data_IF_517544590682
#
_entry.id   IF_517544590682
#
_cell.length_a   1.000
_cell.length_b   1.000
_cell.length_c   1.000
_cell.angle_alpha   90.00
_cell.angle_beta   90.00
_cell.angle_gamma   90.00
#
_symmetry.space_group_name_H-M   'P 1'
#
loop_
_entity.id
_entity.type
_entity.pdbx_description
1 polymer ?
#
# COMPACT_ATOMS: atom_id res chain seq x y z
N UNK A 1 16.96 -6.50 0.33
CA UNK A 1 16.55 -7.32 -0.34
C UNK A 1 15.04 -6.90 -1.23
N UNK A 2 14.93 -5.89 -2.56
CA UNK A 2 13.52 -5.20 -2.26
C UNK A 2 13.11 -6.12 -3.15
N UNK A 3 11.57 -6.12 -2.56
CA UNK A 3 10.64 -6.42 -3.22
C UNK A 3 10.60 -5.58 -4.23
N UNK A 4 10.28 -5.33 -5.79
CA UNK A 4 10.34 -5.26 -6.70
C UNK A 4 8.75 -5.18 -7.33
N UNK A 5 8.04 -3.98 -6.60
CA UNK A 5 6.71 -3.39 -7.27
C UNK A 5 7.18 -2.65 -8.23
N UNK A 6 8.19 -3.21 -9.20
CA UNK A 6 8.20 -2.75 -10.64
C UNK A 6 8.03 -4.23 -11.53
N UNK A 7 6.74 -4.11 -11.65
CA UNK A 7 6.71 -4.55 -13.56
C UNK A 7 5.50 -6.10 -13.14
N UNK A 8 4.62 -6.04 -11.90
CA UNK A 8 3.42 -7.18 -11.92
C UNK A 8 2.37 -7.01 -12.51
N UNK A 9 2.22 -5.60 -12.73
CA UNK A 9 0.70 -5.35 -13.24
C UNK A 9 -0.36 -5.43 -12.21
N UNK A 10 0.21 -6.15 -10.71
CA UNK A 10 -1.05 -6.01 -9.83
C UNK A 10 -0.97 -4.83 -8.90
N UNK A 11 0.77 -5.34 -8.41
CA UNK A 11 1.05 -3.99 -7.79
C UNK A 11 2.44 -3.09 -8.03
N UNK A 12 2.36 -1.59 -7.75
CA UNK A 12 3.13 -0.75 -7.78
C UNK A 12 3.41 0.36 -6.75
N UNK A 13 4.75 0.68 -6.19
CA UNK A 13 4.81 1.40 -5.50
C UNK A 13 4.81 3.03 -5.63
N UNK A 14 4.22 3.70 -5.30
CA UNK A 14 3.86 4.98 -6.04
C UNK A 14 3.38 6.54 -4.54
N UNK A 15 4.57 7.27 -4.82
CA UNK A 15 4.64 8.28 -3.28
C UNK A 15 4.81 7.84 -1.81
N UNK A 16 5.26 6.56 -2.09
CA UNK A 16 5.42 5.64 -0.89
C UNK A 16 4.63 5.11 -0.40
N UNK A 17 3.82 4.92 -0.81
CA UNK A 17 2.51 3.65 -0.94
C UNK A 17 2.78 2.60 -2.23
N UNK A 18 2.26 1.89 -1.62
CA UNK A 18 2.03 0.07 -2.06
C UNK A 18 0.88 -0.12 -2.78
N UNK A 19 0.49 0.15 -3.91
CA UNK A 19 -0.86 0.61 -4.72
C UNK A 19 -1.27 -1.09 -5.18
N UNK A 20 -2.30 -1.44 -4.63
CA UNK A 20 -2.26 -3.33 -5.16
C UNK A 20 -4.09 -2.78 -6.15
N UNK A 21 -3.74 -3.38 -7.65
CA UNK A 21 -5.28 -4.00 -8.44
C UNK A 21 -5.65 -4.73 -7.83
N UNK A 22 -7.28 -4.59 -7.54
CA UNK A 22 -7.99 -5.84 -7.24
C UNK A 22 -9.04 -6.09 -8.00
N UNK A 23 -9.75 -7.16 -8.13
CA UNK A 23 -11.15 -7.33 -8.68
C UNK A 23 -11.11 -6.68 -10.00
N UNK A 24 -9.63 -6.98 -11.22
CA UNK A 24 -9.99 -6.83 -12.53
C UNK A 24 -9.74 -5.52 -12.59
N UNK A 25 -9.33 -4.80 -11.75
CA UNK A 25 -8.49 -3.10 -12.00
C UNK A 25 -10.08 -2.29 -11.26
N UNK A 26 -10.79 -2.86 -10.72
CA UNK A 26 -11.94 -2.11 -10.10
C UNK A 26 -11.54 -1.51 -9.07
N UNK A 27 -10.97 -1.58 -8.36
CA UNK A 27 -10.36 -0.49 -6.95
C UNK A 27 -8.66 -0.85 -7.40
N UNK A 28 -8.53 -0.33 -5.83
CA UNK A 28 -6.98 0.01 -5.35
C UNK A 28 -7.00 -0.13 -3.87
N UNK A 29 -6.08 -1.43 -3.62
CA UNK A 29 -5.99 -0.83 -1.96
C UNK A 29 -4.55 -0.13 -1.76
N UNK A 30 -4.64 0.97 -1.24
CA UNK A 30 -3.91 1.42 -0.59
C UNK A 30 -2.68 0.80 0.41
N UNK A 31 -1.88 0.72 0.82
CA UNK A 31 -1.02 0.18 1.53
C UNK A 31 0.07 0.47 2.27
N UNK A 32 0.83 0.56 3.24
CA UNK A 32 2.19 1.07 3.61
C UNK A 32 2.76 -0.34 3.88
N UNK A 33 3.62 -1.01 3.97
CA UNK A 33 4.41 -1.57 4.12
C UNK A 33 6.14 -1.75 5.18
N UNK A 34 6.14 -1.82 6.30
CA UNK A 34 7.39 -1.85 7.22
C UNK A 34 7.23 -3.50 7.07
N UNK A 35 8.70 -3.49 6.03
CA UNK A 35 9.45 -4.62 6.32
C UNK A 35 9.90 -4.97 7.46
N UNK A 36 9.89 -6.38 8.02
CA UNK A 36 11.17 -6.70 9.39
C UNK A 36 12.00 -5.96 9.18
N UNK A 37 13.40 -5.44 9.95
CA UNK A 37 14.42 -5.10 9.61
C UNK A 37 15.04 -5.63 10.86
N UNK A 38 16.81 -6.43 10.21
CA UNK A 38 17.56 -6.84 11.33
C UNK A 38 18.67 -5.78 11.63
N UNK A 39 18.46 -5.15 12.20
CA UNK A 39 19.58 -3.62 12.81
C UNK A 39 20.37 -4.50 14.36
N UNK A 40 21.62 -4.39 14.55
CA UNK A 40 22.13 -5.02 15.44
C UNK A 40 21.66 -5.76 16.69
N UNK A 41 21.35 -7.01 15.77
CA UNK A 41 21.07 -8.17 16.28
C UNK A 41 19.59 -8.46 16.35
N UNK A 42 18.54 -7.19 16.79
CA UNK A 42 17.39 -7.48 17.08
C UNK A 42 16.91 -7.31 15.59
N UNK A 43 16.20 -8.13 15.34
CA UNK A 43 14.50 -8.52 14.16
C UNK A 43 13.98 -7.42 14.87
N UNK A 44 13.06 -6.63 13.55
CA UNK A 44 11.45 -5.79 13.76
C UNK A 44 10.51 -6.23 13.09
N UNK A 45 9.15 -6.15 13.75
CA UNK A 45 8.08 -7.08 13.21
C UNK A 45 8.08 -5.85 12.13
N UNK A 46 7.60 -6.60 11.00
CA UNK A 46 6.81 -6.26 10.02
C UNK A 46 5.28 -5.76 9.91
N UNK A 47 4.94 -5.11 9.63
CA UNK A 47 3.80 -3.98 9.43
C UNK A 47 3.18 -3.98 8.35
N UNK A 48 1.91 -4.42 8.04
CA UNK A 48 1.16 -4.13 6.55
C UNK A 48 -0.37 -3.18 7.50
N UNK A 49 -0.07 -1.66 6.81
CA UNK A 49 -0.83 -0.64 7.07
C UNK A 49 -2.06 -0.87 6.00
N UNK A 50 -3.46 -1.61 6.54
CA UNK A 50 -4.52 -1.58 5.29
C UNK A 50 -4.71 -0.04 5.58
N UNK A 51 -5.48 0.40 4.55
CA UNK A 51 -5.81 1.87 4.46
C UNK A 51 -7.14 1.14 3.33
N UNK A 52 -8.12 2.65 2.86
CA UNK A 52 -9.49 2.34 2.19
C UNK A 52 -9.11 1.72 0.75
N UNK A 53 -10.17 0.88 0.51
CA UNK A 53 -10.24 0.19 -0.72
C UNK A 53 -10.73 1.89 -1.67
N UNK A 54 -10.25 2.28 -2.64
CA UNK A 54 -11.02 2.80 -3.29
C UNK A 54 -10.94 2.56 -5.07
N UNK A 55 -12.49 3.42 -5.18
CA UNK A 55 -12.80 2.72 -6.89
C UNK A 55 -11.39 3.99 -7.60
N UNK A 56 -11.22 3.47 -9.06
CA UNK A 56 -10.58 3.91 -9.96
C UNK A 56 -10.81 5.60 -9.83
N UNK A 57 -12.28 6.14 -9.46
CA UNK A 57 -12.75 7.07 -9.56
C UNK A 57 -11.93 8.19 -8.46
N UNK A 58 -11.65 7.08 -7.43
CA UNK A 58 -11.19 7.67 -6.08
C UNK A 58 -9.99 7.56 -5.72
N UNK A 59 -9.63 6.68 -6.45
CA UNK A 59 -7.77 6.64 -6.55
C UNK A 59 -7.16 7.70 -7.43
N UNK A 60 -7.66 8.30 -7.82
CA UNK A 60 -7.05 9.50 -9.57
C UNK A 60 -7.40 10.62 -8.12
N UNK A 61 -7.46 11.11 -7.07
CA UNK A 61 -7.86 12.17 -6.30
C UNK A 61 -6.80 11.51 -4.71
N UNK A 62 -5.14 12.09 -5.11
CA UNK A 62 -4.57 11.68 -3.82
C UNK A 62 -4.73 12.39 -2.43
N UNK A 63 -5.73 13.08 -2.17
CA UNK A 63 -6.01 13.37 -1.11
C UNK A 63 -7.13 12.45 -0.65
N UNK A 64 -7.70 11.59 -1.14
CA UNK A 64 -8.24 9.81 -0.49
C UNK A 64 -7.88 9.27 -0.09
N UNK A 65 -6.32 8.70 -0.59
CA UNK A 65 -5.18 7.82 -0.10
C UNK A 65 -4.83 7.83 1.13
N UNK A 66 -4.92 9.17 2.10
CA UNK A 66 -4.62 9.45 3.53
C UNK A 66 -6.01 9.13 4.28
N UNK A 67 -7.12 8.77 3.95
CA UNK A 67 -8.60 8.54 4.64
C UNK A 67 -8.46 7.36 5.37
N UNK A 68 -8.24 7.86 6.97
CA UNK A 68 -8.55 6.94 7.97
C UNK A 68 -9.66 5.92 7.84
N UNK A 69 -9.90 4.73 7.68
CA UNK A 69 -11.52 4.10 7.52
C UNK A 69 -11.38 4.51 9.39
N UNK A 70 -12.67 4.54 9.65
CA UNK A 70 -13.33 5.02 11.11
C UNK A 70 -12.49 6.61 11.85
N UNK A 71 -12.53 7.84 11.46
CA UNK A 71 -12.64 8.75 11.65
C UNK A 71 -14.45 8.81 11.87
N UNK A 72 -15.38 8.80 13.02
CA UNK A 72 -16.06 9.51 13.41
C UNK A 72 -15.77 11.33 13.52
#
# INVERSE_FOLDING_TARGET
MQLLASGSGVANYIKGYVVINIRRNRYRLITVIHYAKTTDERRTEGHVYIRPFLTHKEYNDPRKWDRSLGAK
#
